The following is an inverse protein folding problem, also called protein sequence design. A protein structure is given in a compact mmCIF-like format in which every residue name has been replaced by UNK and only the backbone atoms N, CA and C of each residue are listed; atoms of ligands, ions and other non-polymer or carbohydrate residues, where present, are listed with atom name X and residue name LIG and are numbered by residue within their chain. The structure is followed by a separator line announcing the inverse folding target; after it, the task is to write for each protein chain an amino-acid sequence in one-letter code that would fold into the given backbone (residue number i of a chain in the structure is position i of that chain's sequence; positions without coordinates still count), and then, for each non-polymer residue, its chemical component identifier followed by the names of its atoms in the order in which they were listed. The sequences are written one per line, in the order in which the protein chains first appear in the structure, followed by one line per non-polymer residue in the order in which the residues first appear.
data_IF_944723723427
#
_entry.id   IF_944723723427
#
_cell.length_a   1.000
_cell.length_b   1.000
_cell.length_c   1.000
_cell.angle_alpha   90.00
_cell.angle_beta   90.00
_cell.angle_gamma   90.00
#
_symmetry.space_group_name_H-M   'P 1'
#
loop_
_entity.id
_entity.type
_entity.pdbx_description
1 polymer ?
#
# COMPACT_ATOMS: atom_id res chain seq x y z
N UNK A 1 28.30 -37.01 52.17
CA UNK A 1 27.06 -37.48 52.25
C UNK A 1 25.80 -37.25 51.02
N UNK A 2 26.07 -38.24 49.69
CA UNK A 2 25.28 -37.82 48.37
C UNK A 2 25.83 -37.13 47.50
N UNK A 3 26.02 -37.01 46.58
CA UNK A 3 26.60 -38.07 45.29
C UNK A 3 25.11 -37.54 44.74
N UNK A 4 25.77 -37.09 43.43
CA UNK A 4 25.25 -37.18 41.98
C UNK A 4 23.77 -38.17 41.50
N UNK A 5 22.92 -37.23 41.20
CA UNK A 5 21.67 -38.43 40.14
C UNK A 5 21.94 -38.20 38.86
N UNK A 6 22.25 -38.38 37.35
CA UNK A 6 21.44 -39.30 36.68
C UNK A 6 20.57 -38.75 35.60
N UNK A 7 20.93 -37.88 34.39
CA UNK A 7 20.72 -39.05 33.39
C UNK A 7 19.60 -38.94 32.85
N UNK A 8 19.16 -38.34 31.53
CA UNK A 8 18.54 -38.57 30.18
C UNK A 8 17.04 -39.39 30.39
N UNK A 9 16.26 -38.72 29.07
CA UNK A 9 15.11 -38.99 28.52
C UNK A 9 15.15 -38.48 27.18
N UNK A 10 16.07 -39.16 25.77
CA UNK A 10 15.34 -39.94 25.11
C UNK A 10 14.52 -39.13 24.21
N UNK A 11 14.82 -39.35 22.46
CA UNK A 11 13.95 -38.99 21.81
C UNK A 11 13.39 -40.44 21.50
N UNK A 12 12.22 -40.42 20.76
CA UNK A 12 11.77 -41.62 20.31
C UNK A 12 9.71 -41.20 20.20
N UNK A 13 9.56 -40.56 18.68
CA UNK A 13 8.54 -40.96 17.98
C UNK A 13 8.73 -40.49 16.69
N UNK A 14 9.32 -41.27 16.10
CA UNK A 14 9.73 -41.24 13.90
C UNK A 14 9.29 -42.59 13.98
N UNK A 15 7.83 -42.64 12.75
CA UNK A 15 7.95 -43.65 12.47
C UNK A 15 6.75 -44.37 12.90
N UNK A 16 5.34 -44.36 12.20
CA UNK A 16 4.92 -45.63 11.44
C UNK A 16 4.08 -45.32 10.65
N UNK A 17 4.23 -46.03 9.28
CA UNK A 17 3.61 -46.14 8.22
C UNK A 17 3.09 -45.44 6.89
N UNK A 18 3.86 -45.06 6.10
CA UNK A 18 4.20 -45.58 4.71
C UNK A 18 3.20 -46.15 4.11
N UNK A 19 2.89 -46.34 3.12
CA UNK A 19 2.74 -46.51 1.62
C UNK A 19 0.51 -47.42 1.27
N UNK A 20 0.63 -46.44 0.38
CA UNK A 20 0.11 -47.62 -0.97
C UNK A 20 -0.10 -46.40 -2.23
N UNK A 21 0.57 -47.19 -3.07
CA UNK A 21 0.55 -46.61 -3.98
C UNK A 21 -0.41 -47.41 -5.33
N UNK A 22 -0.76 -47.25 -6.29
CA UNK A 22 -0.37 -46.79 -7.93
C UNK A 22 -1.50 -46.79 -8.75
N UNK A 23 -1.31 -45.89 -9.70
CA UNK A 23 -1.87 -46.24 -11.14
C UNK A 23 -2.65 -45.82 -11.65
N UNK A 24 -3.08 -44.96 -12.92
CA UNK A 24 -2.63 -45.79 -14.19
C UNK A 24 -3.11 -44.28 -14.50
N UNK A 25 -2.81 -43.83 -16.04
CA UNK A 25 -2.17 -44.54 -17.34
C UNK A 25 -2.02 -43.07 -18.39
N UNK A 26 -0.60 -42.99 -18.97
CA UNK A 26 -0.55 -42.50 -20.21
C UNK A 26 -1.64 -42.60 -21.35
N UNK A 27 -1.68 -41.51 -22.08
CA UNK A 27 -1.69 -41.92 -23.30
C UNK A 27 -1.98 -40.45 -24.45
N UNK A 28 -0.09 -40.80 -25.00
CA UNK A 28 -0.85 -39.62 -26.13
C UNK A 28 0.41 -40.64 -27.57
N UNK A 29 0.21 -40.12 -28.92
CA UNK A 29 -0.18 -38.57 -29.32
C UNK A 29 -1.35 -39.36 -30.82
N UNK A 30 -1.46 -38.29 -31.51
CA UNK A 30 -1.37 -38.78 -33.13
C UNK A 30 -1.74 -36.93 -33.51
N UNK A 31 -1.12 -36.56 -34.62
CA UNK A 31 -0.96 -35.75 -35.92
C UNK A 31 -1.52 -35.61 -36.42
N UNK A 32 -2.73 -34.28 -36.77
CA UNK A 32 -3.17 -34.00 -38.13
C UNK A 32 -2.41 -32.88 -38.47
N UNK A 33 -1.66 -32.71 -40.08
CA UNK A 33 -1.43 -31.72 -40.73
C UNK A 33 -2.67 -31.94 -41.61
N UNK A 34 -3.32 -30.29 -41.81
CA UNK A 34 -4.00 -29.75 -42.71
C UNK A 34 -3.40 -28.37 -43.28
N UNK A 35 -3.07 -27.97 -44.62
CA UNK A 35 -2.55 -27.01 -45.35
C UNK A 35 -3.61 -25.50 -45.56
N UNK A 36 -3.47 -24.70 -45.69
CA UNK A 36 -4.03 -23.76 -46.98
C UNK A 36 -4.04 -22.66 -46.70
N UNK A 37 -3.02 -21.49 -47.31
CA UNK A 37 -3.15 -20.37 -47.50
C UNK A 37 -3.49 -18.82 -46.96
N UNK A 38 -2.57 -17.95 -47.20
CA UNK A 38 -2.36 -16.71 -47.96
C UNK A 38 -3.66 -15.79 -47.66
N UNK A 39 -3.72 -14.62 -47.31
CA UNK A 39 -3.63 -13.24 -47.54
C UNK A 39 -3.25 -12.40 -46.78
N UNK A 40 -2.09 -11.18 -47.54
CA UNK A 40 -1.99 -9.80 -46.74
C UNK A 40 -3.43 -8.96 -47.53
N UNK A 41 -3.69 -8.23 -46.87
CA UNK A 41 -4.39 -6.68 -46.89
C UNK A 41 -4.01 -5.63 -46.19
N UNK A 42 -3.79 -4.61 -47.07
CA UNK A 42 -2.83 -3.30 -46.37
C UNK A 42 -4.01 -2.46 -46.51
N UNK A 43 -4.57 -1.91 -45.92
CA UNK A 43 -5.08 -0.87 -45.74
C UNK A 43 -5.59 0.34 -44.75
N UNK A 44 -5.31 1.41 -44.14
CA UNK A 44 -5.26 2.19 -45.13
C UNK A 44 -5.76 3.70 -44.63
N UNK A 45 -4.61 4.57 -43.38
CA UNK A 45 -5.41 6.11 -42.47
C UNK A 45 -5.68 7.01 -43.40
N UNK A 46 -6.91 7.06 -42.76
CA UNK A 46 -7.53 8.27 -43.43
C UNK A 46 -7.67 9.20 -42.57
N UNK A 47 -7.06 10.73 -43.16
CA UNK A 47 -6.77 11.84 -42.63
C UNK A 47 -8.45 12.33 -42.95
N UNK A 48 -8.74 12.65 -42.04
CA UNK A 48 -10.19 13.85 -42.12
C UNK A 48 -10.25 15.29 -42.20
N UNK A 49 -9.59 16.08 -43.07
CA UNK A 49 -9.65 17.38 -42.90
C UNK A 49 -10.83 18.21 -42.22
N UNK A 50 -11.03 19.04 -41.06
CA UNK A 50 -12.57 19.80 -40.76
C UNK A 50 -12.21 21.22 -41.28
N UNK A 51 -13.15 21.28 -42.00
CA UNK A 51 -13.23 22.74 -42.56
C UNK A 51 -14.08 23.57 -41.34
N UNK A 52 -13.39 24.93 -41.76
CA UNK A 52 -13.83 26.58 -41.17
C UNK A 52 -14.92 26.87 -41.30
N UNK A 53 -16.16 27.01 -40.68
CA UNK A 53 -17.18 28.01 -41.08
C UNK A 53 -17.48 28.92 -39.83
N UNK A 54 -17.44 30.10 -40.13
CA UNK A 54 -18.01 30.86 -38.81
C UNK A 54 -19.57 31.50 -39.32
N UNK A 55 -20.31 31.86 -38.23
CA UNK A 55 -20.93 32.97 -37.57
C UNK A 55 -21.78 32.82 -36.82
N UNK A 56 -21.89 33.95 -36.11
CA UNK A 56 -22.97 34.30 -35.14
C UNK A 56 -23.19 33.57 -33.92
N UNK A 57 -22.88 34.63 -32.66
CA UNK A 57 -22.43 35.03 -31.43
C UNK A 57 -23.71 35.14 -30.40
N UNK A 58 -23.60 34.43 -28.99
CA UNK A 58 -23.95 34.96 -28.01
C UNK A 58 -23.67 34.28 -26.93
N UNK A 59 -22.88 34.78 -26.19
CA UNK A 59 -22.55 35.19 -24.39
C UNK A 59 -22.54 33.47 -23.85
N UNK A 60 -21.03 33.53 -23.43
CA UNK A 60 -20.64 33.17 -22.17
C UNK A 60 -20.30 31.61 -21.50
N UNK A 61 -18.54 31.60 -21.35
CA UNK A 61 -17.74 30.50 -20.09
C UNK A 61 -17.90 29.31 -21.08
N UNK A 62 -16.21 29.27 -21.60
CA UNK A 62 -15.99 28.08 -22.29
C UNK A 62 -15.39 27.41 -21.04
N UNK A 63 -16.26 26.32 -20.75
CA UNK A 63 -15.32 25.58 -19.37
C UNK A 63 -13.81 24.66 -19.86
N UNK A 64 -13.40 24.87 -20.80
CA UNK A 64 -12.27 24.40 -21.32
C UNK A 64 -10.91 24.86 -20.71
N UNK A 65 -11.01 24.93 -19.32
CA UNK A 65 -10.07 24.91 -18.28
C UNK A 65 -9.85 23.25 -18.24
N UNK A 66 -8.57 23.29 -19.30
CA UNK A 66 -7.53 21.94 -19.39
C UNK A 66 -6.98 22.03 -17.85
N UNK A 67 -7.10 21.52 -17.08
CA UNK A 67 -6.55 20.64 -15.64
C UNK A 67 -5.36 20.54 -16.61
N UNK A 68 -4.60 21.10 -16.55
CA UNK A 68 -2.97 20.63 -16.64
C UNK A 68 -2.74 20.89 -15.11
N UNK A 69 -2.66 19.82 -14.35
CA UNK A 69 -1.93 19.25 -13.27
C UNK A 69 -0.67 19.05 -13.83
N UNK A 70 0.60 20.62 -13.33
CA UNK A 70 1.50 20.49 -13.44
C UNK A 70 1.73 19.47 -12.34
N UNK A 71 1.56 17.73 -12.79
CA UNK A 71 2.24 16.79 -11.75
C UNK A 71 3.24 17.24 -11.52
N UNK A 72 3.43 17.70 -10.08
CA UNK A 72 5.16 17.97 -9.75
C UNK A 72 5.83 16.78 -9.91
N UNK A 73 6.93 16.57 -10.27
CA UNK A 73 8.10 15.74 -10.39
C UNK A 73 8.81 15.36 -9.00
N UNK A 74 7.84 15.27 -7.99
CA UNK A 74 8.61 14.89 -6.48
C UNK A 74 8.85 13.59 -6.43
N UNK A 75 10.07 13.78 -5.91
CA UNK A 75 10.07 12.00 -5.54
C UNK A 75 10.75 11.57 -4.52
N UNK A 76 10.33 10.81 -3.94
CA UNK A 76 11.02 10.73 -2.71
C UNK A 76 11.41 9.07 -2.91
N UNK A 77 12.84 9.50 -2.35
CA UNK A 77 14.02 8.40 -2.21
C UNK A 77 14.55 7.76 -0.99
N UNK A 78 13.95 6.85 -0.77
CA UNK A 78 14.72 6.27 0.56
C UNK A 78 15.70 4.82 0.36
N UNK A 79 16.93 5.38 0.65
CA UNK A 79 17.92 4.53 0.90
C UNK A 79 18.11 3.69 1.93
N UNK A 80 18.25 2.10 2.02
CA UNK A 80 18.91 0.82 2.77
C UNK A 80 20.12 0.52 2.43
N UNK A 81 20.79 -0.48 2.86
CA UNK A 81 21.92 -0.88 2.94
C UNK A 81 21.67 -1.46 1.41
N UNK A 82 20.92 -2.46 1.65
CA UNK A 82 21.23 -3.09 0.29
C UNK A 82 19.95 -2.89 -1.30
N UNK A 83 19.47 -1.38 -1.09
CA UNK A 83 18.31 -1.39 -1.81
C UNK A 83 17.89 0.22 -1.55
N UNK A 84 17.34 1.15 -2.67
CA UNK A 84 16.98 2.12 -3.16
C UNK A 84 15.28 2.30 -3.50
N UNK A 85 14.55 2.45 -2.54
CA UNK A 85 13.27 2.88 -3.20
C UNK A 85 12.83 4.23 -3.84
N UNK A 86 12.40 4.63 -4.51
CA UNK A 86 12.16 5.54 -5.03
C UNK A 86 10.54 5.48 -5.24
N UNK A 87 9.69 6.60 -4.66
CA UNK A 87 8.16 6.66 -4.32
C UNK A 87 8.06 8.10 -5.84
N UNK A 88 7.41 7.73 -6.98
CA UNK A 88 7.42 8.73 -7.68
C UNK A 88 5.97 10.10 -7.40
N UNK A 89 6.27 10.97 -7.48
CA UNK A 89 4.75 11.93 -7.06
C UNK A 89 4.45 11.97 -5.86
N UNK A 90 5.54 11.90 -4.99
CA UNK A 90 4.90 12.05 -3.41
C UNK A 90 5.86 12.97 -2.41
N UNK A 91 5.24 13.76 -1.92
CA UNK A 91 6.10 14.94 -1.09
C UNK A 91 5.92 14.41 0.42
N UNK A 92 7.21 14.72 1.34
CA UNK A 92 7.13 14.38 2.53
C UNK A 92 7.69 15.71 3.33
N UNK A 93 7.26 15.82 4.51
CA UNK A 93 7.80 16.84 5.22
C UNK A 93 9.20 17.35 5.58
N UNK A 94 9.69 15.79 6.09
CA UNK A 94 11.71 15.68 6.52
C UNK A 94 11.94 14.91 5.36
N UNK A 95 11.83 15.48 4.13
CA UNK A 95 12.68 15.08 3.01
C UNK A 95 14.19 14.39 3.31
N UNK A 96 14.83 15.66 3.61
CA UNK A 96 16.46 15.25 4.13
C UNK A 96 16.58 14.23 5.02
N UNK A 97 15.79 13.71 5.55
CA UNK A 97 16.01 12.35 6.66
C UNK A 97 16.14 11.51 5.84
N UNK A 98 15.53 11.35 4.67
CA UNK A 98 15.88 10.09 3.85
C UNK A 98 17.16 10.80 3.04
N UNK A 99 17.89 11.24 2.94
CA UNK A 99 19.21 11.33 2.48
C UNK A 99 20.33 10.01 2.69
N UNK A 100 19.76 9.68 4.44
CA UNK A 100 20.82 8.83 5.34
C UNK A 100 20.60 7.50 4.58
N UNK A 101 21.08 6.79 4.65
CA UNK A 101 20.69 5.24 5.31
C UNK A 101 20.23 4.70 6.03
N UNK A 102 18.73 4.56 6.23
CA UNK A 102 18.09 3.64 6.89
C UNK A 102 18.45 2.41 7.14
N UNK A 103 17.77 1.92 8.45
CA UNK A 103 18.31 0.41 8.89
C UNK A 103 17.46 -0.40 8.18
N UNK A 104 16.29 -1.06 9.20
CA UNK A 104 15.30 -2.01 8.39
C UNK A 104 13.74 -1.56 7.97
N UNK A 105 13.94 -0.52 8.90
CA UNK A 105 12.70 0.42 8.63
C UNK A 105 12.75 1.83 8.54
N UNK A 106 12.16 2.60 7.65
CA UNK A 106 12.02 3.94 7.54
C UNK A 106 10.59 4.46 7.81
N UNK A 107 10.51 5.73 8.57
CA UNK A 107 9.07 6.37 8.77
C UNK A 107 9.04 7.64 8.50
N UNK A 108 8.06 7.73 7.62
CA UNK A 108 8.03 8.83 6.57
C UNK A 108 6.59 9.76 6.53
N UNK A 109 6.53 10.76 6.52
CA UNK A 109 5.00 11.90 7.08
C UNK A 109 4.90 12.37 6.08
N UNK A 110 3.94 11.97 4.75
CA UNK A 110 3.11 12.43 4.07
C UNK A 110 2.53 13.97 4.03
N UNK A 111 2.67 15.00 3.08
CA UNK A 111 2.45 16.25 3.02
C UNK A 111 1.18 16.33 3.05
N UNK A 112 0.25 17.20 3.62
CA UNK A 112 -1.52 17.03 3.44
C UNK A 112 -1.83 17.00 1.54
N UNK A 113 -2.64 16.29 1.60
CA UNK A 113 -3.07 15.79 0.21
C UNK A 113 -2.26 14.74 -0.19
N UNK A 114 -1.08 14.19 0.11
CA UNK A 114 -0.66 13.45 -0.43
C UNK A 114 -0.86 11.99 -0.01
N UNK A 115 -0.75 10.70 -0.46
CA UNK A 115 -1.09 10.00 -0.89
C UNK A 115 0.01 8.58 -1.45
N UNK A 116 0.21 7.27 -1.05
CA UNK A 116 0.94 6.41 -1.60
C UNK A 116 -0.19 5.59 -2.64
N UNK A 117 -1.56 6.05 -3.01
CA UNK A 117 -2.54 5.26 -3.56
C UNK A 117 -2.11 5.50 -5.16
N UNK A 118 -2.16 4.81 -5.84
CA UNK A 118 -1.77 4.91 -7.29
C UNK A 118 -0.70 5.06 -7.77
N UNK A 119 0.52 5.21 -6.90
CA UNK A 119 1.66 6.22 -6.94
C UNK A 119 2.54 5.11 -7.45
N UNK A 120 3.80 5.01 -8.09
CA UNK A 120 4.37 4.10 -8.87
C UNK A 120 5.67 4.23 -8.06
N UNK A 121 5.98 3.12 -7.73
CA UNK A 121 7.25 2.63 -6.72
C UNK A 121 8.50 1.94 -7.49
N UNK A 122 9.60 2.52 -7.56
CA UNK A 122 10.41 1.74 -8.26
C UNK A 122 11.72 1.13 -7.34
N UNK A 123 12.41 0.19 -7.50
CA UNK A 123 13.01 -0.53 -6.72
C UNK A 123 14.46 -0.85 -7.49
N UNK A 124 16.08 -0.09 -6.89
CA UNK A 124 17.25 -1.04 -7.60
C UNK A 124 17.93 -1.19 -6.48
N UNK A 125 18.09 -2.16 -7.02
CA UNK A 125 19.37 -3.53 -5.86
C UNK A 125 20.48 -4.10 -6.45
N UNK A 126 21.53 -4.08 -6.38
CA UNK A 126 22.97 -4.87 -6.84
C UNK A 126 23.03 -6.14 -5.91
N UNK A 127 22.29 -6.28 -4.78
CA UNK A 127 23.17 -7.44 -3.73
C UNK A 127 20.99 -8.01 -3.95
N UNK A 128 20.44 -7.61 -4.42
CA UNK A 128 18.75 -8.45 -3.83
C UNK A 128 18.53 -8.75 -5.89
N UNK A 129 17.85 -10.18 -5.36
CA UNK A 129 17.03 -10.63 -6.49
C UNK A 129 15.20 -11.19 -5.59
N UNK A 130 14.90 -11.39 -6.63
CA UNK A 130 13.18 -11.78 -6.55
C UNK A 130 12.43 -10.30 -5.81
N UNK A 131 12.86 -8.76 -5.82
CA UNK A 131 12.52 -8.59 -5.31
C UNK A 131 10.73 -8.15 -5.45
N UNK A 132 9.60 -8.19 -4.48
CA UNK A 132 8.77 -7.79 -4.23
C UNK A 132 7.99 -6.67 -2.91
N UNK A 133 7.37 -6.23 -3.29
CA UNK A 133 6.02 -5.43 -2.46
C UNK A 133 4.68 -6.21 -1.78
N UNK A 134 4.81 -5.84 -0.92
CA UNK A 134 3.46 -6.00 0.07
C UNK A 134 2.75 -4.72 0.85
N UNK A 135 1.84 -4.53 0.15
CA UNK A 135 1.31 -3.21 1.19
C UNK A 135 -0.23 -3.58 1.52
N UNK A 136 -0.27 -2.71 3.00
CA UNK A 136 -1.12 -2.57 4.37
C UNK A 136 -1.54 -1.18 4.36
N UNK A 137 -2.48 -1.33 4.97
CA UNK A 137 -3.02 0.29 5.37
C UNK A 137 -3.41 -0.33 7.32
N UNK A 138 -3.48 0.57 7.80
CA UNK A 138 -4.43 0.71 9.37
C UNK A 138 -4.58 2.00 8.99
N UNK A 139 -6.53 2.20 9.63
CA UNK A 139 -7.24 3.12 9.82
C UNK A 139 -7.24 3.45 11.25
N UNK A 140 -7.42 4.50 11.54
CA UNK A 140 -7.49 5.38 12.83
C UNK A 140 -8.86 6.18 13.09
N UNK A 141 -9.14 6.27 14.10
CA UNK A 141 -10.46 7.47 14.79
C UNK A 141 -9.75 8.83 14.94
N UNK A 142 -10.17 9.92 14.47
CA UNK A 142 -10.17 11.20 14.81
C UNK A 142 -10.82 11.76 14.92
N UNK A 143 -10.59 13.31 16.04
CA UNK A 143 -11.98 13.93 16.35
C UNK A 143 -11.52 15.27 15.61
N UNK A 144 -12.46 15.81 15.40
CA UNK A 144 -12.39 17.04 14.34
C UNK A 144 -13.37 18.47 14.85
N UNK A 145 -12.50 19.32 14.58
CA UNK A 145 -13.04 20.91 15.22
C UNK A 145 -12.82 21.62 14.18
N UNK A 146 -13.14 22.09 13.32
CA UNK A 146 -12.99 22.89 11.95
C UNK A 146 -11.54 23.80 12.18
N UNK A 147 -10.75 22.54 11.89
CA UNK A 147 -8.99 23.07 11.70
C UNK A 147 -8.45 22.34 12.59
N UNK A 148 -8.04 22.41 13.82
CA UNK A 148 -7.38 21.29 14.61
C UNK A 148 -8.18 20.09 15.01
N UNK A 149 -7.35 18.99 14.83
CA UNK A 149 -7.76 17.80 14.85
C UNK A 149 -7.09 17.02 16.30
N UNK A 150 -8.13 16.24 16.81
CA UNK A 150 -7.31 15.07 17.31
C UNK A 150 -7.24 13.56 16.71
N UNK A 151 -6.07 13.06 17.19
CA UNK A 151 -5.60 12.09 15.91
C UNK A 151 -5.37 11.02 16.75
N UNK A 152 -5.98 10.02 17.12
CA UNK A 152 -6.20 8.84 18.42
C UNK A 152 -4.97 7.54 17.49
N UNK A 153 -3.97 8.60 17.15
CA UNK A 153 -3.01 7.25 16.11
C UNK A 153 -1.96 6.37 17.23
N UNK A 154 -2.51 6.59 18.45
CA UNK A 154 -1.94 5.55 19.26
C UNK A 154 -2.74 4.56 20.09
N UNK A 155 -4.08 5.04 19.51
CA UNK A 155 -4.98 4.02 20.08
C UNK A 155 -5.90 3.08 18.91
N UNK A 156 -6.65 2.20 19.42
CA UNK A 156 -7.37 1.13 18.44
C UNK A 156 -7.33 1.15 17.16
N UNK A 157 -7.16 0.35 16.40
CA UNK A 157 -6.63 0.27 15.16
C UNK A 157 -7.35 -0.67 14.40
N UNK A 158 -7.68 -0.66 13.23
CA UNK A 158 -7.89 -1.62 12.14
C UNK A 158 -7.06 -1.64 11.07
N UNK A 159 -6.29 -2.72 10.79
CA UNK A 159 -4.84 -3.34 10.12
C UNK A 159 -5.56 -4.19 9.18
N UNK A 160 -5.47 -3.33 8.48
CA UNK A 160 -5.48 -4.64 6.96
C UNK A 160 -4.51 -5.73 6.48
N UNK A 161 -4.95 -6.55 6.20
CA UNK A 161 -4.10 -7.58 5.21
C UNK A 161 -3.34 -7.39 4.41
N UNK A 162 -1.77 -7.55 3.88
CA UNK A 162 -0.49 -7.78 3.38
C UNK A 162 -1.14 -8.19 2.25
N UNK A 163 -1.20 -7.30 0.90
CA UNK A 163 -1.44 -7.68 -0.25
C UNK A 163 -0.27 -7.19 -0.67
N UNK A 164 0.89 -8.96 -1.99
CA UNK A 164 1.58 -8.37 -3.38
C UNK A 164 0.79 -6.92 -4.04
N UNK A 165 2.00 -5.83 -3.92
CA UNK A 165 1.45 -4.69 -5.17
C UNK A 165 1.82 -5.64 -6.48
N UNK A 166 0.97 -5.06 -8.21
CA UNK A 166 1.32 -5.36 -9.11
C UNK A 166 2.07 -4.38 -9.72
N UNK A 167 3.03 -5.39 -10.23
CA UNK A 167 3.97 -4.44 -11.51
C UNK A 167 3.24 -3.80 -12.78
N UNK A 168 3.61 -2.61 -13.14
CA UNK A 168 3.21 -2.23 -13.99
C UNK A 168 4.01 -2.40 -15.67
N UNK A 169 3.81 -2.54 -16.89
CA UNK A 169 4.58 -2.61 -18.46
C UNK A 169 6.34 -2.43 -17.92
N UNK A 170 6.51 -1.23 -17.21
CA UNK A 170 7.52 -0.94 -16.78
C UNK A 170 8.19 -1.68 -15.44
N UNK A 171 7.89 -2.14 -15.00
CA UNK A 171 8.61 -3.44 -14.14
C UNK A 171 8.34 -2.36 -12.34
N UNK A 172 7.85 -1.35 -12.31
CA UNK A 172 7.39 -0.75 -11.49
C UNK A 172 6.26 -0.57 -10.67
N UNK A 173 5.99 -1.40 -8.68
CA UNK A 173 4.92 -1.47 -8.17
C UNK A 173 4.07 -0.02 -8.13
N UNK A 174 2.91 -1.01 -8.53
CA UNK A 174 2.04 0.55 -8.00
C UNK A 174 0.89 0.51 -6.72
N UNK A 175 1.23 1.05 -6.37
CA UNK A 175 0.66 1.49 -4.81
C UNK A 175 -1.45 1.14 -5.13
N UNK A 176 -2.11 -0.13 -4.28
CA UNK A 176 -3.30 -0.25 -4.41
C UNK A 176 -4.35 1.06 -4.11
N UNK A 177 -4.79 1.32 -4.66
CA UNK A 177 -6.70 1.73 -4.18
C UNK A 177 -7.13 1.73 -3.26
N UNK A 178 -7.83 1.89 -2.01
CA UNK A 178 -9.07 1.71 -1.52
C UNK A 178 -10.07 2.71 -1.79
N UNK A 179 -10.94 1.94 -1.37
CA UNK A 179 -12.24 2.15 -1.43
C UNK A 179 -12.83 3.19 -0.01
N UNK A 180 -13.79 3.76 -0.07
CA UNK A 180 -14.53 4.30 0.99
C UNK A 180 -15.24 3.49 2.12
N UNK A 181 -15.51 2.94 1.71
CA UNK A 181 -15.71 1.61 2.88
C UNK A 181 -14.59 0.89 3.68
N UNK A 182 -13.42 0.74 2.93
CA UNK A 182 -11.64 0.41 3.52
C UNK A 182 -11.45 1.78 4.22
N UNK A 183 -11.81 2.90 3.69
CA UNK A 183 -11.48 4.06 4.60
C UNK A 183 -12.17 4.37 5.88
N UNK A 184 -13.56 4.11 6.33
CA UNK A 184 -13.85 3.93 7.19
C UNK A 184 -14.32 2.57 7.73
N UNK A 185 -13.10 1.62 7.40
CA UNK A 185 -12.95 0.02 8.11
C UNK A 185 -12.51 0.42 9.70
N UNK A 186 -13.23 -0.05 10.81
CA UNK A 186 -12.79 -0.02 12.47
C UNK A 186 -13.48 -0.92 13.09
N UNK A 187 -12.71 -0.82 14.02
CA UNK A 187 -13.10 -2.31 15.53
C UNK A 187 -14.38 -1.56 15.58
N UNK A 188 -14.93 -2.26 16.24
CA UNK A 188 -15.87 -2.13 17.06
C UNK A 188 -15.61 -1.25 18.43
N UNK A 189 -15.63 -0.05 19.27
CA UNK A 189 -15.46 0.25 19.94
C UNK A 189 -16.85 1.11 20.93
N UNK A 190 -16.92 1.01 22.13
CA UNK A 190 -17.65 1.51 23.16
C UNK A 190 -17.62 2.97 23.07
N UNK A 191 -18.99 4.31 22.89
CA UNK A 191 -18.48 5.25 23.31
C UNK A 191 -17.94 5.88 24.45
N UNK A 192 -18.17 5.06 25.47
CA UNK A 192 -17.28 5.28 26.91
C UNK A 192 -15.66 5.12 26.60
N UNK A 193 -15.46 3.99 26.08
CA UNK A 193 -13.96 4.28 26.18
C UNK A 193 -13.24 5.53 24.50
N UNK A 194 -14.10 5.67 24.05
CA UNK A 194 -13.85 6.57 22.74
C UNK A 194 -13.52 7.91 23.72
N UNK A 195 -14.39 8.20 24.09
CA UNK A 195 -14.52 9.51 25.10
C UNK A 195 -13.32 9.76 26.43
N UNK A 196 -13.19 8.21 27.03
CA UNK A 196 -12.61 8.30 28.06
C UNK A 196 -10.83 8.71 27.61
N UNK A 197 -10.71 7.99 26.47
CA UNK A 197 -9.01 8.26 25.54
C UNK A 197 -9.24 9.63 24.78
N UNK A 198 -10.19 10.23 24.27
CA UNK A 198 -10.18 11.46 24.32
C UNK A 198 -9.64 12.19 25.07
N UNK A 199 -10.39 12.28 26.20
CA UNK A 199 -10.04 13.25 27.55
C UNK A 199 -8.32 12.89 27.96
N UNK A 200 -8.15 11.74 28.02
CA UNK A 200 -6.27 11.10 28.40
C UNK A 200 -5.73 11.81 27.46
N UNK A 201 -6.33 11.73 26.25
CA UNK A 201 -5.08 11.91 25.24
C UNK A 201 -5.09 13.48 24.51
N UNK A 202 -6.49 13.77 24.39
CA UNK A 202 -6.77 15.52 23.52
C UNK A 202 -6.97 16.28 24.49
N UNK A 203 -7.53 15.77 26.19
CA UNK A 203 -8.35 16.65 27.00
C UNK A 203 -9.37 16.98 26.68
N UNK A 204 -9.89 17.79 27.74
CA UNK A 204 -11.41 18.20 28.10
C UNK A 204 -11.78 18.77 27.15
N UNK A 205 -11.63 19.28 26.62
CA UNK A 205 -12.05 20.55 24.99
C UNK A 205 -12.34 19.39 23.81
N UNK A 206 -11.96 18.40 23.65
CA UNK A 206 -11.94 17.61 22.85
C UNK A 206 -12.84 16.58 23.27
N UNK A 207 -13.12 16.10 24.88
CA UNK A 207 -14.40 15.41 25.34
C UNK A 207 -15.24 16.11 24.98
N UNK A 208 -15.77 17.30 24.95
CA UNK A 208 -16.75 17.95 25.58
C UNK A 208 -17.30 18.10 23.95
N UNK A 209 -16.73 18.08 23.01
CA UNK A 209 -17.79 17.46 21.87
C UNK A 209 -17.79 16.33 21.37
N UNK A 210 -17.63 15.44 22.22
CA UNK A 210 -18.62 13.77 22.11
C UNK A 210 -19.54 13.86 22.65
N UNK A 211 -20.12 15.11 23.53
CA UNK A 211 -20.95 14.98 24.31
C UNK A 211 -22.67 14.11 23.52
N UNK A 212 -22.92 14.93 22.86
CA UNK A 212 -23.54 14.78 21.72
C UNK A 212 -23.52 13.04 20.66
N UNK A 213 -22.23 12.63 20.85
CA UNK A 213 -22.16 11.43 20.14
C UNK A 213 -21.82 10.44 20.73
N UNK A 214 -22.84 9.42 19.17
CA UNK A 214 -23.13 8.38 20.04
C UNK A 214 -22.29 7.29 18.77
N UNK A 215 -21.97 7.39 17.71
CA UNK A 215 -20.85 6.64 17.09
C UNK A 215 -19.75 7.70 16.84
N UNK A 216 -18.39 6.88 16.82
CA UNK A 216 -17.07 6.75 15.80
C UNK A 216 -17.13 7.24 14.54
N UNK A 217 -18.26 6.80 13.93
CA UNK A 217 -18.52 7.24 12.07
C UNK A 217 -19.35 8.61 12.23
N UNK A 218 -19.44 9.38 13.25
CA UNK A 218 -20.62 10.63 13.55
C UNK A 218 -19.52 11.59 13.70
N UNK A 219 -19.90 12.99 12.91
CA UNK A 219 -19.27 13.91 13.28
C UNK A 219 -19.59 14.29 15.23
N UNK A 220 -18.34 14.72 15.98
CA UNK A 220 -17.17 15.58 15.26
C UNK A 220 -15.72 13.84 14.85
N UNK A 221 -16.42 13.00 15.31
CA UNK A 221 -15.66 11.77 14.89
C UNK A 221 -15.57 11.46 13.64
N UNK A 222 -14.63 11.32 13.17
CA UNK A 222 -13.97 10.33 11.14
C UNK A 222 -13.01 9.60 11.73
N UNK A 223 -13.12 8.40 10.57
CA UNK A 223 -12.44 7.05 10.61
C UNK A 223 -11.61 7.44 9.00
N UNK A 224 -10.34 7.55 9.30
CA UNK A 224 -9.56 7.61 7.80
C UNK A 224 -8.34 6.69 7.96
N UNK A 225 -7.69 6.15 6.64
CA UNK A 225 -6.18 5.45 6.62
C UNK A 225 -5.47 6.84 7.33
N UNK A 226 -4.52 6.27 8.25
CA UNK A 226 -3.68 7.14 9.20
C UNK A 226 -2.07 7.02 8.79
N UNK A 227 -1.69 5.16 8.06
CA UNK A 227 -0.79 4.94 8.07
C UNK A 227 -1.01 3.74 6.39
N UNK A 228 -0.26 3.86 5.65
CA UNK A 228 0.34 2.71 4.75
C UNK A 228 1.73 2.27 4.97
N UNK A 229 1.77 0.86 5.13
CA UNK A 229 2.85 0.07 5.64
C UNK A 229 3.45 -0.35 3.92
N UNK A 230 4.22 -0.42 3.55
CA UNK A 230 5.37 -0.91 2.50
C UNK A 230 6.44 -2.37 3.11
N UNK A 231 6.16 -3.19 2.96
CA UNK A 231 7.02 -4.51 3.24
C UNK A 231 7.70 -5.02 1.84
N UNK A 232 8.94 -4.70 1.63
CA UNK A 232 9.99 -4.80 0.14
C UNK A 232 10.74 -6.16 0.95
N UNK A 233 10.64 -7.17 0.58
CA UNK A 233 11.20 -8.50 0.02
C UNK A 233 12.11 -8.84 -1.08
N UNK A 234 13.07 -9.26 -0.75
CA UNK A 234 14.11 -9.81 -1.29
C UNK A 234 15.15 -11.01 -0.77
N UNK A 235 16.05 -11.54 -1.91
CA UNK A 235 17.25 -12.73 -1.30
C UNK A 235 18.35 -12.05 -1.75
N UNK A 236 19.35 -12.43 -0.98
CA UNK A 236 20.96 -11.78 -1.31
C UNK A 236 21.20 -12.53 -2.34
N UNK A 237 21.75 -12.09 -3.53
CA UNK A 237 22.25 -13.16 -4.38
C UNK A 237 23.35 -13.65 -4.09
N UNK A 238 24.40 -13.48 -2.66
CA UNK A 238 25.48 -14.19 -2.67
C UNK A 238 25.14 -15.12 -1.82
N UNK A 239 24.31 -15.17 -1.18
CA UNK A 239 24.07 -16.97 -0.37
C UNK A 239 22.62 -16.86 0.20
N UNK A 240 21.26 -16.10 -0.86
CA UNK A 240 20.10 -16.53 -0.69
C UNK A 240 19.19 -15.83 0.34
N UNK A 241 19.85 -15.33 1.24
CA UNK A 241 19.40 -14.90 2.62
C UNK A 241 18.29 -13.81 2.16
N UNK A 242 17.03 -13.71 3.08
CA UNK A 242 15.76 -13.18 2.82
C UNK A 242 16.32 -11.64 3.26
N UNK A 243 16.15 -10.70 2.87
CA UNK A 243 15.78 -9.49 2.85
C UNK A 243 14.66 -8.74 3.36
N UNK A 244 14.40 -8.17 4.29
CA UNK A 244 13.12 -7.60 4.89
C UNK A 244 13.22 -6.10 5.06
N UNK A 245 12.65 -5.20 4.25
CA UNK A 245 12.61 -3.56 4.96
C UNK A 245 11.24 -2.69 4.97
N UNK A 246 10.79 -2.29 5.25
CA UNK A 246 9.53 -1.60 5.87
C UNK A 246 9.86 -0.38 5.64
N UNK A 247 8.81 0.32 5.28
CA UNK A 247 8.19 1.45 4.60
C UNK A 247 6.96 2.00 5.56
N UNK A 248 7.15 3.02 6.73
CA UNK A 248 5.97 3.17 7.12
C UNK A 248 5.69 5.19 6.81
N UNK A 249 4.47 4.78 6.19
CA UNK A 249 4.08 6.02 5.59
C UNK A 249 3.05 6.53 6.18
N UNK A 250 3.25 7.58 7.65
CA UNK A 250 2.34 8.35 7.95
C UNK A 250 1.32 9.77 7.08
N UNK A 251 -0.06 9.02 7.36
CA UNK A 251 -1.30 10.49 6.34
C UNK A 251 -1.35 11.69 7.33
N UNK A 252 -1.36 12.44 7.08
CA UNK A 252 -1.97 13.51 8.16
C UNK A 252 -4.04 13.27 7.86
N UNK A 253 -4.08 12.97 8.82
CA UNK A 253 -5.73 12.44 9.25
C UNK A 253 -6.60 14.14 9.12
N UNK A 254 -6.80 14.75 8.06
CA UNK A 254 -7.85 15.68 7.80
C UNK A 254 -7.56 16.40 6.53
N UNK A 255 -8.48 17.08 6.42
CA UNK A 255 -8.97 17.64 4.97
C UNK A 255 -7.57 19.05 4.31
#
# INVERSE_FOLDING_TARGET
MWKNITLTILALMALSCRNEREQKKRTDPQHVVITGDEKKDTAGVLLTENKNMQLGGSDSVDLSAVHNTNESNTITKIKFNELVVVINGMAIFDAEKMERIQKDTAEIEAEVGETIEGRTISISSEQLIGLNIEQRYETSVTIMNEGPHCDLIDWEHFNSNWKSLKQNSNGQFVGDKYTEEDYNTFPEVSMDELKQTVKEQCGEDWFKLLEKTNSPREYPCAISISRYFLRIVGKRKDNGQKVTKLIIIKTPMGC
#
